data_IF_357126430235
#
_entry.id   IF_357126430235
#
_cell.length_a   1.000
_cell.length_b   1.000
_cell.length_c   1.000
_cell.angle_alpha   90.00
_cell.angle_beta   90.00
_cell.angle_gamma   90.00
#
_symmetry.space_group_name_H-M   'P 1'
#
loop_
_entity.id
_entity.type
_entity.pdbx_description
1 polymer ?
#
# COMPACT_ATOMS: atom_id res chain seq x y z
N UNK A 1 -13.23 2.66 18.11
CA UNK A 1 -13.03 2.20 16.16
C UNK A 1 -12.93 0.65 16.21
N UNK A 2 -13.77 0.13 15.35
CA UNK A 2 -13.93 -1.21 15.21
C UNK A 2 -12.68 -1.53 14.23
N UNK A 3 -12.09 -2.40 14.11
CA UNK A 3 -10.95 -3.05 13.00
C UNK A 3 -11.69 -4.32 12.28
N UNK A 4 -11.21 -4.59 11.28
CA UNK A 4 -11.48 -5.35 10.38
C UNK A 4 -9.84 -5.33 8.95
N UNK A 5 -9.78 -6.62 8.36
CA UNK A 5 -9.12 -7.11 7.32
C UNK A 5 -9.46 -7.57 5.97
N UNK A 6 -9.03 -6.89 5.04
CA UNK A 6 -9.46 -7.67 3.21
C UNK A 6 -8.65 -7.95 2.64
N UNK A 7 -8.52 -9.05 2.73
CA UNK A 7 -6.78 -9.47 1.41
C UNK A 7 -7.92 -9.81 -0.39
N UNK A 8 -6.97 -8.64 -0.62
CA UNK A 8 -6.94 -8.65 -2.19
C UNK A 8 -6.34 -9.33 -3.61
N UNK A 9 -6.78 -10.65 -3.46
CA UNK A 9 -6.72 -12.10 -4.27
C UNK A 9 -6.50 -11.36 -5.72
N UNK A 10 -6.07 -10.62 -6.43
CA UNK A 10 -5.62 -10.52 -7.50
C UNK A 10 -5.70 -11.40 -8.53
N UNK A 11 -6.41 -11.49 -9.62
CA UNK A 11 -7.08 -12.81 -10.85
C UNK A 11 -6.15 -12.37 -11.92
N UNK A 12 -5.46 -11.19 -11.88
CA UNK A 12 -4.76 -10.49 -13.29
C UNK A 12 -3.60 -10.29 -12.35
N UNK A 13 -2.88 -9.67 -13.82
CA UNK A 13 -1.42 -8.72 -13.31
C UNK A 13 -1.69 -7.29 -12.29
N UNK A 14 -1.17 -6.82 -11.88
CA UNK A 14 -1.14 -5.25 -11.30
C UNK A 14 -0.19 -4.03 -12.24
N UNK A 15 -0.48 -3.05 -12.14
CA UNK A 15 0.29 -2.13 -12.60
C UNK A 15 0.24 -0.94 -11.31
N UNK A 16 0.67 -0.92 -10.28
CA UNK A 16 0.71 0.17 -9.81
C UNK A 16 1.86 1.75 -9.48
N UNK A 17 1.39 2.38 -10.30
CA UNK A 17 2.14 3.67 -10.92
C UNK A 17 3.58 4.20 -10.57
N UNK A 18 4.85 3.53 -10.82
CA UNK A 18 5.83 4.25 -10.27
C UNK A 18 6.61 5.18 -10.97
N UNK A 19 5.49 5.98 -11.81
CA UNK A 19 5.92 7.41 -12.98
C UNK A 19 6.13 6.27 -14.11
N UNK A 20 6.91 5.55 -14.68
CA UNK A 20 7.25 5.45 -15.82
C UNK A 20 6.64 3.53 -16.56
N UNK A 21 6.23 4.17 -17.33
CA UNK A 21 5.59 2.62 -18.03
C UNK A 21 6.07 0.79 -17.87
N UNK A 22 7.17 1.57 -17.66
CA UNK A 22 8.12 0.41 -17.82
C UNK A 22 8.43 -0.50 -16.78
N UNK A 23 8.12 0.32 -15.42
CA UNK A 23 8.27 0.23 -14.23
C UNK A 23 6.71 0.05 -13.01
N UNK A 24 6.45 -1.28 -12.14
CA UNK A 24 5.44 -1.23 -11.07
C UNK A 24 6.20 -1.32 -10.05
N UNK A 25 5.28 -0.76 -9.22
CA UNK A 25 5.28 -1.21 -7.50
C UNK A 25 4.54 -2.75 -7.19
N UNK A 26 4.50 -2.92 -6.18
CA UNK A 26 4.30 -4.26 -5.75
C UNK A 26 2.56 -3.94 -4.92
N UNK A 27 2.51 -2.40 -4.39
CA UNK A 27 2.03 -2.30 -3.39
C UNK A 27 1.54 -0.62 -3.47
N UNK A 28 0.30 0.18 -2.53
CA UNK A 28 -0.46 1.62 -3.53
C UNK A 28 -0.61 1.70 -2.45
N UNK A 29 -1.11 3.21 -1.98
CA UNK A 29 -1.10 3.76 -1.02
C UNK A 29 -2.62 3.89 -0.97
N UNK A 30 -3.08 4.42 0.39
CA UNK A 30 -4.24 4.60 0.77
C UNK A 30 -4.57 6.12 -0.22
N UNK A 31 -3.92 6.91 -0.55
CA UNK A 31 -4.34 8.26 -1.41
C UNK A 31 -5.07 7.66 -2.70
N UNK A 32 -3.67 6.70 -3.81
CA UNK A 32 -4.29 6.19 -4.55
C UNK A 32 -5.84 5.33 -4.00
N UNK A 33 -5.87 4.49 -3.03
CA UNK A 33 -6.96 3.93 -2.71
C UNK A 33 -8.31 4.82 -2.67
N UNK A 34 -8.09 5.72 -1.83
CA UNK A 34 -8.95 6.82 -1.50
C UNK A 34 -9.66 7.65 -3.10
N UNK A 35 -8.89 7.58 -4.05
CA UNK A 35 -8.87 8.06 -4.92
C UNK A 35 -9.70 6.98 -5.96
N UNK A 36 -9.42 5.80 -5.65
CA UNK A 36 -10.04 4.66 -6.67
C UNK A 36 -11.51 4.65 -6.03
N UNK A 37 -11.80 4.47 -4.80
CA UNK A 37 -13.11 4.44 -4.15
C UNK A 37 -13.95 5.74 -4.10
N UNK A 38 -13.14 7.05 -4.35
CA UNK A 38 -13.63 8.21 -5.04
C UNK A 38 -14.89 8.37 -5.92
N UNK A 39 -13.81 7.53 -7.26
CA UNK A 39 -14.02 7.57 -8.38
C UNK A 39 -15.83 6.31 -8.50
N UNK A 40 -15.62 5.28 -7.35
CA UNK A 40 -16.62 4.33 -7.22
C UNK A 40 -17.84 5.11 -6.25
N UNK A 41 -17.46 6.00 -5.65
CA UNK A 41 -18.79 6.49 -5.09
C UNK A 41 -18.97 8.02 -5.88
N UNK A 42 -18.79 8.25 -6.86
CA UNK A 42 -19.19 9.07 -7.95
C UNK A 42 -20.34 8.18 -9.02
N UNK A 43 -19.39 7.19 -9.15
CA UNK A 43 -20.69 6.59 -10.01
C UNK A 43 -22.15 5.94 -9.15
N UNK A 44 -21.94 6.35 -7.95
CA UNK A 44 -23.33 5.73 -7.30
C UNK A 44 -24.33 7.20 -6.39
N UNK A 45 -23.45 8.43 -6.79
CA UNK A 45 -23.65 9.50 -6.45
C UNK A 45 -24.04 9.99 -5.19
N UNK A 46 -22.90 9.15 -4.27
CA UNK A 46 -22.33 8.97 -2.97
C UNK A 46 -20.81 9.85 -2.63
N UNK A 47 -20.54 10.77 -3.44
CA UNK A 47 -19.32 10.85 -3.25
C UNK A 47 -19.30 11.71 -2.00
N UNK A 48 -20.39 12.90 -1.91
CA UNK A 48 -20.73 13.66 -1.09
C UNK A 48 -20.78 13.09 0.78
N UNK A 49 -21.24 11.87 1.28
CA UNK A 49 -21.27 10.82 2.05
C UNK A 49 -19.95 10.14 2.25
N UNK A 50 -19.17 9.75 1.46
CA UNK A 50 -17.94 8.98 1.31
C UNK A 50 -17.09 10.39 2.39
N UNK A 51 -16.79 11.55 1.67
CA UNK A 51 -15.81 12.42 1.54
C UNK A 51 -16.44 12.91 3.50
N UNK A 52 -17.63 12.83 3.64
CA UNK A 52 -18.01 13.02 5.00
C UNK A 52 -17.63 12.20 6.06
N UNK A 53 -17.84 10.92 5.65
CA UNK A 53 -17.65 10.05 6.47
C UNK A 53 -15.58 9.76 6.76
N UNK A 54 -14.92 9.93 5.83
CA UNK A 54 -13.84 10.44 6.02
C UNK A 54 -13.17 11.21 7.00
N UNK A 55 -14.18 12.68 6.61
CA UNK A 55 -13.93 13.98 7.30
C UNK A 55 -14.00 13.84 9.21
N UNK A 56 -15.54 13.01 9.09
CA UNK A 56 -15.80 12.98 10.46
C UNK A 56 -15.07 11.69 10.97
N UNK A 57 -13.75 11.09 10.47
CA UNK A 57 -12.94 9.85 11.10
C UNK A 57 -14.13 8.52 11.53
N UNK A 58 -14.86 8.30 10.90
CA UNK A 58 -16.04 7.25 10.60
C UNK A 58 -15.34 5.97 9.90
N UNK A 59 -14.66 6.10 8.62
CA UNK A 59 -14.06 5.04 8.01
C UNK A 59 -12.06 6.01 7.58
N UNK A 60 -11.29 4.83 7.98
CA UNK A 60 -10.16 4.86 7.80
C UNK A 60 -9.79 3.65 7.47
N UNK A 61 -8.67 3.89 6.37
CA UNK A 61 -8.19 2.57 5.93
C UNK A 61 -6.85 2.63 5.81
N UNK A 62 -6.04 1.87 5.85
CA UNK A 62 -4.42 1.52 5.60
C UNK A 62 -3.96 1.59 4.46
N UNK A 63 -2.75 1.59 3.55
CA UNK A 63 -2.14 1.47 2.48
C UNK A 63 -2.14 -0.01 2.41
N UNK A 64 -1.72 -0.38 1.11
CA UNK A 64 -2.14 -2.48 0.80
C UNK A 64 -0.76 -2.86 1.10
N UNK A 65 -0.57 -3.42 1.56
CA UNK A 65 1.06 -4.35 2.59
C UNK A 65 0.99 -5.82 2.00
N UNK A 66 2.02 -6.22 1.71
CA UNK A 66 1.88 -8.07 0.70
C UNK A 66 1.73 -9.17 2.43
N UNK A 67 0.49 -9.38 1.29
CA UNK A 67 0.45 -11.19 2.31
C UNK A 67 1.04 -11.88 1.40
N UNK A 68 1.47 -13.34 1.87
CA UNK A 68 2.31 -14.87 1.82
C UNK A 68 1.39 -15.54 2.18
N UNK A 69 0.45 -16.73 1.88
CA UNK A 69 -0.78 -17.43 2.48
C UNK A 69 -1.20 -17.05 3.92
N UNK A 70 -0.53 -17.30 4.90
CA UNK A 70 -0.80 -16.87 5.89
C UNK A 70 -0.08 -15.57 7.01
N UNK A 71 1.46 -15.26 6.04
CA UNK A 71 2.23 -14.17 6.79
C UNK A 71 1.37 -12.81 6.00
N UNK A 72 1.72 -12.09 7.17
CA UNK A 72 0.95 -10.48 6.76
C UNK A 72 2.38 -9.71 6.96
N UNK A 73 2.76 -8.96 5.91
CA UNK A 73 3.83 -7.77 6.14
C UNK A 73 3.34 -6.28 6.41
N UNK A 74 4.18 -5.94 6.99
CA UNK A 74 3.70 -4.67 7.36
C UNK A 74 5.19 -3.67 6.80
N UNK A 75 5.02 -2.51 6.30
CA UNK A 75 6.35 -1.62 6.07
C UNK A 75 6.90 -1.58 7.39
N UNK A 76 8.59 -1.84 7.06
CA UNK A 76 9.75 -1.76 8.21
C UNK A 76 9.61 -0.37 8.58
N UNK A 77 9.73 0.03 10.06
CA UNK A 77 9.18 1.21 10.63
C UNK A 77 10.50 1.73 10.43
N UNK A 78 10.54 3.07 10.42
CA UNK A 78 11.85 4.13 9.81
C UNK A 78 12.04 4.55 11.29
N UNK A 79 13.14 3.75 12.30
CA UNK A 79 13.70 3.97 13.70
C UNK A 79 14.73 3.53 13.45
N UNK A 80 15.62 4.78 14.35
CA UNK A 80 17.58 4.45 14.74
C UNK A 80 17.06 3.45 15.85
N UNK A 81 17.74 1.90 15.43
CA UNK A 81 18.39 1.29 16.71
C UNK A 81 19.27 1.24 16.93
N UNK A 82 19.70 1.16 17.81
CA UNK A 82 21.13 1.45 18.43
C UNK A 82 21.53 -0.33 18.56
N UNK A 83 22.58 -0.40 17.37
CA UNK A 83 22.91 -2.29 16.93
C UNK A 83 23.43 -2.53 18.79
N UNK A 84 23.22 -3.62 19.29
CA UNK A 84 23.86 -4.35 20.21
C UNK A 84 25.07 -4.94 20.22
N UNK A 85 26.30 -3.75 20.58
CA UNK A 85 28.00 -4.17 20.87
C UNK A 85 28.34 -4.86 19.81
N UNK A 86 27.86 -6.30 19.91
CA UNK A 86 28.33 -7.73 19.56
C UNK A 86 28.31 -7.69 17.81
N UNK A 87 27.32 -6.15 17.47
CA UNK A 87 27.18 -6.48 16.18
C UNK A 87 27.69 -5.63 15.72
N UNK A 88 28.81 -4.85 15.69
CA UNK A 88 29.45 -3.72 15.51
C UNK A 88 30.30 -4.37 13.75
N UNK A 89 30.70 -5.49 13.72
CA UNK A 89 31.63 -6.16 12.92
C UNK A 89 30.67 -7.01 11.91
N UNK A 90 29.31 -6.35 12.06
CA UNK A 90 28.45 -6.92 10.68
C UNK A 90 28.68 -6.60 9.24
N UNK A 91 28.86 -7.53 8.63
CA UNK A 91 29.32 -7.98 7.08
C UNK A 91 28.70 -6.60 5.95
N UNK A 92 29.25 -5.44 5.56
CA UNK A 92 28.52 -5.06 4.82
C UNK A 92 27.25 -5.40 3.77
N UNK A 93 27.42 -6.62 3.29
CA UNK A 93 25.96 -7.00 3.11
C UNK A 93 24.58 -7.00 3.72
N UNK A 94 24.88 -7.39 5.12
CA UNK A 94 24.19 -7.99 5.80
C UNK A 94 23.02 -6.10 5.72
N UNK A 95 23.84 -5.41 5.95
CA UNK A 95 23.68 -3.83 6.23
C UNK A 95 23.18 -3.31 5.05
N UNK A 96 23.16 -3.97 3.71
CA UNK A 96 22.66 -3.20 2.58
C UNK A 96 21.34 -4.32 2.22
N UNK A 97 21.22 -5.24 3.02
CA UNK A 97 19.84 -6.17 3.08
C UNK A 97 19.12 -5.27 3.58
N UNK A 98 18.94 -4.71 4.77
CA UNK A 98 18.72 -4.19 6.11
C UNK A 98 17.76 -3.19 5.46
N UNK A 99 18.64 -2.02 4.99
CA UNK A 99 18.25 -1.13 4.58
C UNK A 99 17.60 -0.96 3.26
N UNK A 100 18.12 -2.25 2.11
CA UNK A 100 17.04 -2.01 1.37
C UNK A 100 15.53 -2.86 1.70
N UNK A 101 15.45 -3.19 2.70
CA UNK A 101 13.92 -4.17 3.27
C UNK A 101 12.73 -3.18 3.53
N UNK A 102 12.15 -3.42 2.47
CA UNK A 102 10.71 -2.48 2.85
C UNK A 102 9.67 -3.02 3.72
N UNK A 103 9.50 -4.56 3.93
CA UNK A 103 8.66 -4.59 4.48
C UNK A 103 8.95 -5.99 5.44
N UNK A 104 8.42 -5.85 6.67
CA UNK A 104 8.82 -7.04 7.82
C UNK A 104 7.35 -8.04 7.75
N UNK A 105 7.42 -9.15 7.82
CA UNK A 105 6.55 -9.94 8.90
C UNK A 105 6.05 -9.65 10.08
N UNK A 106 4.81 -9.02 10.42
CA UNK A 106 4.14 -8.39 11.42
C UNK A 106 4.31 -9.16 12.74
N UNK A 107 4.43 -10.27 12.51
CA UNK A 107 4.79 -11.60 13.92
C UNK A 107 6.45 -10.72 14.19
N UNK A 108 6.99 -10.44 13.79
CA UNK A 108 8.84 -10.51 13.92
C UNK A 108 9.01 -8.89 14.01
N UNK A 109 7.63 -7.87 14.31
CA UNK A 109 7.93 -6.43 14.57
C UNK A 109 8.08 -6.35 16.15
N UNK A 110 8.02 -6.94 16.86
CA UNK A 110 8.52 -7.18 18.49
C UNK A 110 10.05 -7.26 18.94
N UNK A 111 10.60 -8.40 17.73
CA UNK A 111 12.14 -8.48 17.47
C UNK A 111 12.62 -7.35 17.13
N UNK A 112 11.91 -6.49 16.24
CA UNK A 112 12.77 -5.76 15.07
C UNK A 112 12.58 -4.63 16.38
N UNK A 113 12.23 -4.13 17.21
CA UNK A 113 11.70 -3.04 18.44
C UNK A 113 12.83 -3.30 19.33
N UNK A 114 12.71 -4.73 19.40
CA UNK A 114 14.00 -4.80 20.86
C UNK A 114 15.47 -4.75 19.63
N UNK A 115 15.50 -4.47 18.87
CA UNK A 115 17.24 -5.12 18.17
C UNK A 115 17.75 -6.32 17.91
N UNK A 116 16.92 -6.93 18.30
CA UNK A 116 17.13 -8.65 17.95
C UNK A 116 16.78 -9.13 16.72
N UNK A 117 16.58 -8.24 15.54
CA UNK A 117 16.64 -8.37 13.97
C UNK A 117 17.48 -9.05 13.16
N UNK A 118 17.38 -10.04 12.95
CA UNK A 118 18.31 -10.58 11.98
C UNK A 118 18.02 -10.98 10.79
N UNK A 119 18.39 -11.59 9.47
CA UNK A 119 18.38 -12.05 8.68
C UNK A 119 17.41 -13.19 8.23
N UNK A 120 17.41 -13.81 9.27
CA UNK A 120 16.18 -14.80 9.57
C UNK A 120 14.73 -14.48 9.83
N UNK A 121 14.96 -13.23 10.15
CA UNK A 121 13.50 -12.51 10.42
C UNK A 121 13.07 -11.64 9.31
N UNK A 122 14.06 -11.22 8.69
CA UNK A 122 13.30 -10.05 7.20
C UNK A 122 12.27 -10.88 6.54
N UNK A 123 12.22 -12.26 6.57
CA UNK A 123 11.28 -12.62 5.48
C UNK A 123 11.31 -12.71 4.19
N UNK A 124 10.68 -13.08 3.15
CA UNK A 124 11.41 -13.33 2.14
C UNK A 124 10.19 -12.93 0.85
N UNK A 125 9.89 -12.03 0.03
CA UNK A 125 9.37 -11.36 -0.84
C UNK A 125 9.09 -11.72 -2.48
N UNK A 126 10.35 -12.23 -2.35
CA UNK A 126 10.54 -13.68 -3.68
C UNK A 126 9.63 -14.21 -4.29
N UNK A 127 8.77 -15.08 -3.43
CA UNK A 127 7.75 -16.17 -3.76
C UNK A 127 6.32 -15.22 -4.16
N UNK A 128 6.57 -13.87 -3.62
CA UNK A 128 5.08 -12.93 -3.60
C UNK A 128 4.44 -12.80 -5.32
N UNK A 129 5.37 -12.87 -5.96
CA UNK A 129 4.36 -12.91 -7.15
C UNK A 129 5.80 -12.74 -8.29
N UNK A 130 5.45 -12.73 -9.59
CA UNK A 130 6.87 -12.13 -10.87
C UNK A 130 6.38 -10.84 -11.24
N UNK A 131 7.48 -10.17 -12.10
CA UNK A 131 7.17 -9.07 -12.65
C UNK A 131 7.20 -9.84 -14.54
N UNK A 132 6.25 -9.53 -15.24
CA UNK A 132 6.14 -9.23 -16.53
C UNK A 132 5.71 -7.86 -17.18
N UNK A 133 6.76 -8.06 -18.52
CA UNK A 133 7.02 -6.90 -19.44
C UNK A 133 5.86 -7.28 -20.64
N UNK A 134 5.34 -6.79 -21.25
CA UNK A 134 4.85 -7.23 -22.26
C UNK A 134 4.64 -5.51 -23.29
N UNK A 135 5.35 -6.02 -24.37
CA UNK A 135 5.45 -4.90 -25.78
C UNK A 135 4.04 -4.49 -26.18
N UNK A 136 3.71 -3.30 -25.97
CA UNK A 136 2.45 -2.91 -26.49
C UNK A 136 3.09 -1.85 -28.24
N UNK A 137 2.23 -1.69 -28.68
CA UNK A 137 2.19 -0.87 -30.22
C UNK A 137 1.35 0.47 -30.15
N UNK A 138 1.76 1.93 -30.19
CA UNK A 138 0.75 2.73 -29.98
C UNK A 138 0.64 2.79 -31.67
N UNK A 139 -0.49 3.01 -31.67
CA UNK A 139 -0.95 3.33 -33.67
C UNK A 139 -1.65 4.47 -33.18
N UNK A 140 -0.97 5.80 -33.73
CA UNK A 140 -1.75 6.94 -33.84
C UNK A 140 -1.37 7.66 -35.39
N UNK A 141 -2.48 7.76 -35.61
CA UNK A 141 -2.10 8.08 -37.19
C UNK A 141 -1.81 7.78 -38.67
N UNK A 142 -0.99 8.68 -39.10
CA UNK A 142 -0.51 7.85 -40.26
C UNK A 142 0.81 7.97 -39.70
N UNK A 143 1.37 7.91 -38.33
CA UNK A 143 3.04 8.08 -38.39
C UNK A 143 3.30 5.84 -37.93
N UNK A 144 4.90 5.98 -38.43
CA UNK A 144 4.78 4.61 -37.87
C UNK A 144 4.63 4.18 -36.11
N UNK A 145 4.07 3.01 -36.62
CA UNK A 145 3.60 2.75 -34.80
C UNK A 145 4.85 2.55 -33.70
N UNK A 146 5.35 3.13 -32.82
CA UNK A 146 6.03 2.91 -31.79
C UNK A 146 5.81 1.67 -30.81
N UNK A 147 6.49 1.15 -30.84
CA UNK A 147 6.43 0.23 -29.68
C UNK A 147 6.72 0.35 -28.40
N UNK A 148 6.78 0.55 -27.24
CA UNK A 148 6.42 0.60 -26.00
C UNK A 148 6.60 -0.40 -24.97
N UNK A 149 7.16 -0.63 -23.59
CA UNK A 149 7.20 -1.24 -22.94
C UNK A 149 5.74 -1.09 -21.62
N UNK A 150 5.17 -2.08 -21.12
CA UNK A 150 4.39 -1.77 -20.07
C UNK A 150 4.96 -3.25 -18.83
N UNK A 151 5.30 -2.44 -17.68
CA UNK A 151 5.30 -3.51 -16.99
C UNK A 151 4.48 -4.16 -15.86
N UNK A 152 3.83 -5.45 -15.36
CA UNK A 152 3.17 -5.61 -14.76
C UNK A 152 3.66 -6.23 -13.57
N UNK A 153 2.98 -6.73 -12.27
CA UNK A 153 3.35 -7.49 -11.36
C UNK A 153 2.23 -8.67 -11.35
N UNK A 154 2.14 -9.87 -11.15
CA UNK A 154 0.92 -11.14 -11.42
C UNK A 154 1.70 -11.36 -9.70
N UNK A 155 0.89 -11.82 -8.84
CA UNK A 155 0.84 -12.23 -7.70
C UNK A 155 0.78 -13.87 -7.88
N UNK A 156 1.44 -15.30 -6.90
CA UNK A 156 1.29 -15.79 -6.76
C UNK A 156 0.05 -16.43 -6.30
N UNK A 157 -0.66 -17.46 -6.31
CA UNK A 157 -1.46 -17.99 -6.40
C UNK A 157 -1.63 -18.07 -4.33
N UNK A 158 -2.41 -17.75 -3.33
CA UNK A 158 -2.66 -17.97 -2.13
C UNK A 158 -1.52 -16.23 -1.87
N UNK A 159 -1.49 -15.30 -2.62
CA UNK A 159 -0.29 -14.20 -2.38
C UNK A 159 -1.18 -12.83 -2.95
N UNK A 160 -1.07 -11.59 -2.44
CA UNK A 160 -2.18 -10.63 -2.91
C UNK A 160 -1.41 -9.33 -1.61
N UNK A 161 -2.31 -8.81 -1.84
CA UNK A 161 -2.12 -7.50 -0.85
C UNK A 161 -3.40 -7.64 0.34
N UNK A 162 -3.27 -6.94 1.56
CA UNK A 162 -4.21 -6.59 2.25
C UNK A 162 -4.64 -5.25 2.94
N UNK A 163 -5.70 -4.85 3.45
CA UNK A 163 -5.90 -3.55 3.53
C UNK A 163 -6.61 -3.44 5.22
N UNK A 164 -6.29 -2.86 6.04
CA UNK A 164 -7.38 -2.49 7.33
C UNK A 164 -8.05 -1.13 7.38
N UNK A 165 -9.28 -2.36 7.58
CA UNK A 165 -10.21 -0.97 7.29
C UNK A 165 -10.40 -0.62 9.38
N UNK A 166 -10.74 0.98 9.41
CA UNK A 166 -11.29 1.05 10.47
C UNK A 166 -12.58 2.10 10.56
N UNK A 167 -13.35 1.51 11.15
CA UNK A 167 -14.87 2.12 10.83
C UNK A 167 -15.61 2.56 12.66
N UNK A 168 -16.75 3.10 12.40
CA UNK A 168 -17.17 3.19 13.81
C UNK A 168 -18.58 2.76 13.93
N UNK A 169 -19.38 2.57 12.75
CA UNK A 169 -20.61 1.50 13.05
C UNK A 169 -20.57 0.67 12.02
N UNK A 170 -21.67 -0.01 11.90
CA UNK A 170 -22.20 -1.28 10.54
C UNK A 170 -22.27 -0.68 9.36
N UNK A 171 -23.54 0.84 9.41
CA UNK A 171 -23.43 1.07 8.12
C UNK A 171 -22.32 2.10 7.86
N UNK A 172 -21.38 1.97 8.41
CA UNK A 172 -19.68 2.90 7.58
C UNK A 172 -18.77 1.76 6.77
N UNK A 173 -19.17 0.13 7.68
CA UNK A 173 -18.88 -0.83 6.98
C UNK A 173 -19.35 -1.14 5.60
N UNK A 174 -20.67 -1.30 6.02
CA UNK A 174 -21.85 -1.77 5.16
C UNK A 174 -21.14 -0.53 3.80
N UNK A 175 -21.10 0.42 3.87
CA UNK A 175 -21.03 1.78 3.12
C UNK A 175 -19.40 1.11 1.91
N UNK A 176 -18.38 1.14 2.88
CA UNK A 176 -17.12 1.09 2.35
C UNK A 176 -17.24 -0.19 1.31
N UNK A 177 -17.77 -1.56 1.93
CA UNK A 177 -18.13 -3.11 0.90
C UNK A 177 -18.88 -2.54 0.29
N UNK A 178 -19.87 -2.41 0.16
CA UNK A 178 -20.37 -2.04 -1.36
C UNK A 178 -19.62 -0.60 -2.49
N UNK A 179 -18.67 -0.09 -1.64
CA UNK A 179 -17.86 0.63 -2.49
C UNK A 179 -16.43 -0.08 -3.00
N UNK A 180 -16.26 -1.25 -2.19
CA UNK A 180 -14.56 -2.25 -2.41
C UNK A 180 -15.35 -3.16 -3.17
N UNK A 181 -16.66 -3.74 -3.08
CA UNK A 181 -16.97 -4.79 -4.06
C UNK A 181 -16.97 -4.15 -5.77
N UNK A 182 -17.81 -3.06 -5.91
CA UNK A 182 -17.65 -2.05 -7.62
C UNK A 182 -16.43 -1.64 -7.83
N UNK A 183 -15.16 -1.75 -6.72
CA UNK A 183 -13.81 -1.42 -7.15
C UNK A 183 -13.60 -2.71 -7.43
N UNK A 184 -13.71 -3.65 -7.26
CA UNK A 184 -13.30 -5.08 -7.41
C UNK A 184 -12.92 -5.31 -8.72
N UNK A 185 -14.37 -4.99 -9.35
CA UNK A 185 -14.77 -5.51 -10.68
C UNK A 185 -13.95 -4.00 -11.50
N UNK A 186 -14.18 -3.35 -11.59
CA UNK A 186 -13.52 -2.14 -12.04
C UNK A 186 -11.97 -2.10 -11.98
N UNK A 187 -11.30 -2.75 -11.20
CA UNK A 187 -10.01 -2.84 -10.70
C UNK A 187 -9.21 -1.21 -9.86
N UNK A 188 -7.99 -1.60 -9.45
CA UNK A 188 -7.80 -0.38 -9.09
C UNK A 188 -6.04 -0.59 -9.95
N UNK A 189 -5.42 1.17 -10.35
CA UNK A 189 -4.44 0.99 -10.76
C UNK A 189 -4.13 1.27 -12.39
N UNK A 190 -3.49 1.18 -13.02
CA UNK A 190 -2.83 1.38 -14.25
C UNK A 190 -4.05 0.09 -15.07
N UNK A 191 -4.01 0.34 -16.42
CA UNK A 191 -4.45 -0.20 -17.76
C UNK A 191 -6.05 -1.32 -17.16
N UNK A 192 -6.87 -1.02 -16.33
CA UNK A 192 -7.61 -1.12 -15.56
C UNK A 192 -8.43 -1.77 -17.03
N UNK A 193 -8.52 -0.91 -18.55
CA UNK A 193 -9.38 -0.98 -19.13
C UNK A 193 -8.86 -2.34 -20.32
N UNK A 194 -7.76 -2.78 -19.63
CA UNK A 194 -6.84 -4.24 -20.40
C UNK A 194 -7.36 -5.35 -19.23
N UNK A 195 -8.20 -4.91 -17.98
CA UNK A 195 -8.66 -6.44 -17.18
C UNK A 195 -7.54 -6.14 -16.01
N UNK A 196 -6.33 -5.36 -16.17
CA UNK A 196 -5.62 -4.97 -14.83
C UNK A 196 -6.12 -4.70 -13.18
N UNK A 197 -5.55 -5.12 -12.40
CA UNK A 197 -6.19 -4.81 -10.79
C UNK A 197 -7.09 -5.09 -10.46
N UNK A 198 -8.24 -5.95 -11.34
CA UNK A 198 -9.28 -6.32 -11.08
C UNK A 198 -8.71 -7.58 -9.70
N UNK A 199 -9.51 -7.27 -8.50
CA UNK A 199 -9.69 -8.40 -7.43
C UNK A 199 -10.79 -8.81 -6.71
N UNK A 200 -10.35 -9.87 -5.93
CA UNK A 200 -11.52 -10.29 -4.95
C UNK A 200 -11.24 -10.01 -3.81
N UNK A 201 -12.29 -9.02 -3.08
CA UNK A 201 -11.94 -8.61 -1.23
C UNK A 201 -12.68 -10.07 -0.79
N UNK A 202 -11.63 -9.95 0.23
CA UNK A 202 -12.17 -11.65 1.15
C UNK A 202 -11.67 -10.35 2.93
N UNK A 203 -13.02 -11.08 3.21
CA UNK A 203 -12.84 -10.25 4.72
C UNK A 203 -12.25 -11.62 5.58
N UNK A 204 -11.08 -11.18 6.06
CA UNK A 204 -10.29 -12.25 7.12
C UNK A 204 -9.98 -11.87 8.49
N UNK A 205 -10.18 -12.56 8.88
CA UNK A 205 -9.84 -12.63 10.75
C UNK A 205 -8.43 -11.81 10.75
N UNK A 206 -8.17 -10.74 11.55
CA UNK A 206 -7.22 -9.97 11.63
C UNK A 206 -6.08 -10.78 12.45
N UNK A 207 -5.27 -10.88 12.72
CA UNK A 207 -3.78 -11.89 13.44
C UNK A 207 -4.13 -10.94 14.60
N UNK A 208 -4.38 -11.68 16.09
CA UNK A 208 -4.35 -11.01 17.27
C UNK A 208 -3.46 -10.39 17.75
N UNK A 209 -2.14 -10.46 17.32
CA UNK A 209 -0.65 -9.68 17.51
C UNK A 209 -1.15 -8.25 17.32
N UNK A 210 -1.67 -8.34 15.72
CA UNK A 210 -1.85 -7.30 15.10
C UNK A 210 -2.75 -6.23 15.94
N UNK A 211 -4.03 -6.98 16.01
CA UNK A 211 -5.13 -6.38 16.65
C UNK A 211 -5.06 -5.97 17.93
N UNK A 212 -4.10 -6.56 18.95
CA UNK A 212 -4.08 -5.88 19.65
C UNK A 212 -2.92 -4.32 19.46
N UNK A 213 -2.02 -4.32 18.59
CA UNK A 213 -1.16 -3.26 18.51
C UNK A 213 -2.26 -2.11 18.22
N UNK A 214 -3.43 -2.27 17.25
CA UNK A 214 -4.14 -1.54 16.81
C UNK A 214 -4.93 -0.64 17.83
N UNK A 215 -4.83 -1.45 19.00
CA UNK A 215 -5.86 -0.96 20.23
C UNK A 215 -4.76 -0.32 21.32
N UNK A 216 -3.84 -1.18 21.84
CA UNK A 216 -2.79 -0.68 23.03
C UNK A 216 -2.40 1.07 22.63
N UNK A 217 -2.36 1.45 23.24
CA UNK A 217 -1.75 3.18 24.00
C UNK A 217 -0.13 2.29 24.13
N UNK A 218 0.85 2.71 23.05
CA UNK A 218 1.96 2.63 23.01
C UNK A 218 2.88 3.67 22.99
N UNK A 219 4.29 3.86 24.16
CA UNK A 219 5.13 5.20 23.71
C UNK A 219 5.30 5.93 21.93
N UNK A 220 5.61 4.75 21.16
CA UNK A 220 5.95 4.93 19.88
C UNK A 220 4.73 4.50 18.87
N UNK A 221 4.33 5.24 18.09
CA UNK A 221 3.14 5.15 17.10
C UNK A 221 3.32 5.22 15.65
N UNK A 222 3.20 3.41 14.92
CA UNK A 222 3.41 4.13 13.18
C UNK A 222 2.06 4.04 12.67
N UNK A 223 2.38 4.79 11.79
CA UNK A 223 1.20 5.39 10.71
C UNK A 223 1.44 4.06 9.80
N UNK A 224 0.25 3.18 9.38
CA UNK A 224 -0.24 2.45 8.30
C UNK A 224 -0.57 2.80 6.92
N UNK A 225 -0.66 4.16 6.85
CA UNK A 225 -0.87 4.97 5.56
C UNK A 225 -0.23 6.10 5.28
N UNK A 226 -0.09 6.41 4.00
CA UNK A 226 0.24 7.70 3.91
C UNK A 226 -0.41 8.99 4.66
N UNK A 227 0.27 10.38 5.18
CA UNK A 227 -0.85 10.59 5.81
C UNK A 227 0.17 12.63 5.71
N UNK A 228 -0.71 13.60 5.61
CA UNK A 228 -0.33 14.62 5.31
C UNK A 228 -0.69 15.36 6.38
N UNK A 229 0.31 16.12 7.31
CA UNK A 229 0.00 16.85 8.65
C UNK A 229 -0.29 18.19 8.38
N UNK A 230 -1.66 18.71 9.25
CA UNK A 230 -2.06 19.59 9.37
C UNK A 230 -0.81 21.20 9.09
N UNK A 231 -1.35 22.21 8.23
CA UNK A 231 -0.20 23.29 8.19
C UNK A 231 0.33 23.77 9.77
N UNK A 232 -0.69 23.68 10.92
CA UNK A 232 -0.22 24.26 11.63
C UNK A 232 0.73 22.86 12.89
N UNK A 233 0.55 21.82 12.38
CA UNK A 233 1.13 20.98 13.43
C UNK A 233 2.00 20.90 12.42
N UNK A 234 2.52 21.40 11.40
CA UNK A 234 3.67 20.25 10.87
C UNK A 234 4.95 20.22 10.97
N UNK A 235 5.31 21.44 12.01
CA UNK A 235 6.73 21.54 12.50
C UNK A 235 6.83 20.66 13.64
N UNK A 236 5.67 20.68 14.93
CA UNK A 236 5.62 20.23 15.93
C UNK A 236 5.84 18.57 15.17
N UNK A 237 5.33 18.09 14.61
CA UNK A 237 5.39 16.78 13.89
C UNK A 237 6.67 16.27 13.30
N UNK A 238 7.13 16.76 12.47
CA UNK A 238 8.49 16.86 12.14
C UNK A 238 9.65 16.56 12.56
N UNK A 239 9.39 17.52 14.39
CA UNK A 239 10.42 17.40 14.65
C UNK A 239 10.54 16.48 15.33
N UNK A 240 9.59 15.56 15.96
CA UNK A 240 9.13 14.11 16.89
C UNK A 240 9.41 12.76 16.04
N UNK A 241 8.72 12.99 14.40
CA UNK A 241 8.94 11.87 13.36
C UNK A 241 10.37 11.41 13.01
N UNK A 242 9.90 9.87 12.74
CA UNK A 242 10.79 9.62 11.47
C UNK A 242 9.54 8.95 10.60
N UNK A 243 10.05 10.01 9.15
CA UNK A 243 9.35 9.25 8.24
C UNK A 243 9.78 9.19 6.79
N UNK A 244 9.60 8.53 6.05
CA UNK A 244 10.18 8.48 4.28
C UNK A 244 9.10 9.73 3.50
N UNK A 245 9.49 10.87 2.83
CA UNK A 245 8.93 11.74 2.08
C UNK A 245 8.43 10.67 0.74
N UNK A 246 6.88 11.01 0.32
CA UNK A 246 6.30 10.21 -0.61
C UNK A 246 6.57 11.72 -1.70
N UNK A 247 6.98 11.44 -2.81
CA UNK A 247 7.41 12.11 -3.72
C UNK A 247 6.14 12.34 -4.62
N UNK A 248 5.29 13.01 -5.49
CA UNK A 248 4.48 13.10 -6.37
C UNK A 248 4.91 13.96 -7.64
N UNK A 249 4.97 13.31 -8.76
CA UNK A 249 5.68 14.37 -10.16
C UNK A 249 4.39 14.77 -10.45
N UNK A 250 4.11 15.87 -10.47
CA UNK A 250 2.68 16.64 -11.47
C UNK A 250 3.91 16.64 -12.34
N UNK A 251 2.71 16.35 -13.50
CA UNK A 251 2.98 16.60 -14.78
C UNK A 251 2.65 17.85 -14.90
N UNK A 252 3.03 19.11 -15.38
CA UNK A 252 2.88 20.32 -15.52
C UNK A 252 2.30 20.29 -16.89
N UNK A 253 0.80 20.69 -17.01
CA UNK A 253 0.08 20.92 -18.25
C UNK A 253 0.82 21.26 -19.55
N UNK A 254 1.19 21.07 -20.43
CA UNK A 254 1.97 21.78 -21.27
C UNK A 254 0.78 23.14 -21.40
N UNK A 255 1.33 24.36 -21.14
CA UNK A 255 0.80 25.46 -21.94
C UNK A 255 1.03 25.82 -22.87
N UNK A 256 0.10 25.94 -23.65
CA UNK A 256 -0.11 25.52 -25.58
C UNK A 256 -0.36 27.22 -25.42
N UNK A 257 1.23 27.60 -25.54
CA UNK A 257 0.86 29.20 -25.71
C UNK A 257 0.46 29.00 -27.40
N UNK A 258 -0.81 30.18 -27.09
CA UNK A 258 -1.42 30.59 -28.55
C UNK A 258 -1.28 31.49 -29.36
#
# INVERSE_FOLDING_TARGET
>A
MNYTLYQLEFQNGVRFGSGNLDSTEITFHADTFFSALFQEALKFGKEKEFLLRIEKGKLLFSDAFPYMGKCFYIPKPVIHIEPKADQEQGNSRKKKLFKNLKYIPQENLEIFFKGDFEEKHMGSLKELGSYAMKTAVAVRGKEEPEPYRVSTFCFKDGNGLYLILAYKGKEDKEFFEELLESLSYTGIGGKRSAGFGRFEAVERKMPESLRKKLTDTGKMNILLSTALPQKQQLEKVLEEATYTPVSYTHLRAHETDS
#
